data_IF_372073114217
#
_entry.id   IF_372073114217
#
_cell.length_a   1.000
_cell.length_b   1.000
_cell.length_c   1.000
_cell.angle_alpha   90.00
_cell.angle_beta   90.00
_cell.angle_gamma   90.00
#
_symmetry.space_group_name_H-M   'P 1'
#
loop_
_entity.id
_entity.type
_entity.pdbx_description
1 polymer ?
#
# COMPACT_ATOMS: atom_id res chain seq x y z
N UNK A 1 -26.15 -19.41 -9.01
CA UNK A 1 -25.64 -18.04 -9.87
C UNK A 1 -25.87 -17.01 -8.97
N UNK A 2 -24.75 -16.69 -8.68
CA UNK A 2 -24.24 -15.25 -7.53
C UNK A 2 -24.03 -14.15 -8.52
N UNK A 3 -24.93 -13.63 -9.23
CA UNK A 3 -24.95 -12.68 -10.74
C UNK A 3 -24.39 -11.48 -10.49
N UNK A 4 -23.44 -10.95 -10.38
CA UNK A 4 -22.53 -9.48 -10.64
C UNK A 4 -21.75 -9.98 -11.87
N UNK A 5 -22.24 -9.47 -13.11
CA UNK A 5 -21.46 -9.33 -14.15
C UNK A 5 -20.02 -8.69 -14.19
N UNK A 6 -19.68 -7.95 -12.88
CA UNK A 6 -18.74 -7.34 -12.71
C UNK A 6 -18.37 -6.36 -11.35
N UNK A 7 -17.37 -6.53 -11.12
CA UNK A 7 -17.16 -5.91 -10.20
C UNK A 7 -17.79 -4.42 -9.80
N UNK A 8 -18.59 -3.78 -8.40
CA UNK A 8 -19.08 -2.45 -8.79
C UNK A 8 -18.50 -1.32 -7.92
N UNK A 9 -17.12 -2.17 -7.48
CA UNK A 9 -15.95 -1.52 -6.57
C UNK A 9 -14.55 -2.13 -6.84
N UNK A 10 -13.87 -0.67 -6.68
CA UNK A 10 -12.45 -1.70 -6.99
C UNK A 10 -12.36 -2.13 -5.87
N UNK A 11 -12.26 -3.08 -5.15
CA UNK A 11 -12.24 -4.23 -4.30
C UNK A 11 -11.45 -5.62 -5.25
N UNK A 12 -9.91 -5.86 -4.53
CA UNK A 12 -8.86 -7.16 -5.74
C UNK A 12 -9.47 -7.94 -5.64
N UNK A 13 -10.72 -8.57 -5.22
CA UNK A 13 -10.85 -9.64 -4.97
C UNK A 13 -12.47 -9.91 -5.97
N UNK A 14 -13.00 -10.78 -6.68
CA UNK A 14 -14.16 -11.17 -6.90
C UNK A 14 -13.95 -12.49 -7.13
N UNK A 15 -15.36 -13.23 -6.05
CA UNK A 15 -15.27 -14.65 -6.18
C UNK A 15 -16.82 -15.08 -7.24
N UNK A 16 -16.24 -15.71 -8.09
CA UNK A 16 -17.08 -15.73 -8.82
C UNK A 16 -17.42 -17.39 -9.50
N UNK A 17 -17.45 -18.03 -8.09
CA UNK A 17 -18.20 -19.48 -8.16
C UNK A 17 -16.91 -20.50 -8.12
N UNK A 18 -16.91 -21.89 -8.07
CA UNK A 18 -16.31 -23.33 -8.34
C UNK A 18 -15.85 -23.05 -9.56
N UNK A 19 -14.74 -23.56 -9.83
CA UNK A 19 -14.27 -24.11 -10.92
C UNK A 19 -13.55 -25.58 -10.75
N UNK A 20 -14.26 -26.16 -11.68
CA UNK A 20 -13.49 -27.51 -12.00
C UNK A 20 -12.21 -27.76 -12.74
N UNK A 21 -11.42 -28.50 -11.92
CA UNK A 21 -9.93 -28.86 -12.60
C UNK A 21 -9.79 -30.10 -11.85
N UNK A 22 -9.30 -30.82 -13.05
CA UNK A 22 -8.99 -32.18 -12.53
C UNK A 22 -9.58 -33.33 -11.91
N UNK A 23 -11.38 -32.99 -12.23
CA UNK A 23 -11.87 -33.81 -11.21
C UNK A 23 -12.25 -33.06 -9.80
N UNK A 24 -11.60 -31.97 -9.93
CA UNK A 24 -11.69 -31.77 -8.20
C UNK A 24 -12.47 -30.14 -7.91
N UNK A 25 -13.29 -29.92 -7.19
CA UNK A 25 -14.41 -28.67 -7.29
C UNK A 25 -13.47 -27.77 -6.42
N UNK A 26 -12.82 -26.45 -6.75
CA UNK A 26 -12.26 -25.13 -6.36
C UNK A 26 -13.10 -24.33 -6.48
N UNK A 27 -13.38 -23.38 -5.18
CA UNK A 27 -13.95 -22.17 -5.07
C UNK A 27 -12.89 -21.05 -6.10
N UNK A 28 -13.63 -20.37 -6.75
CA UNK A 28 -12.96 -19.43 -8.08
C UNK A 28 -12.37 -18.54 -7.55
N UNK A 29 -11.08 -17.66 -7.54
CA UNK A 29 -11.21 -16.36 -7.23
C UNK A 29 -10.10 -15.54 -8.14
N UNK A 30 -10.27 -14.19 -8.98
CA UNK A 30 -9.56 -13.80 -9.35
C UNK A 30 -8.93 -12.95 -8.81
N UNK A 31 -7.74 -13.06 -8.93
CA UNK A 31 -6.83 -11.43 -8.04
C UNK A 31 -6.45 -10.68 -9.49
N UNK A 32 -6.89 -9.37 -9.39
CA UNK A 32 -6.38 -8.56 -10.49
C UNK A 32 -5.08 -8.18 -9.96
N UNK A 33 -3.86 -8.70 -10.00
CA UNK A 33 -2.71 -8.63 -10.50
C UNK A 33 -2.00 -9.55 -11.93
N UNK A 34 -1.74 -8.93 -12.28
CA UNK A 34 -0.56 -9.58 -13.70
C UNK A 34 -0.10 -10.69 -13.91
N UNK A 35 -1.08 -12.04 -14.37
CA UNK A 35 -1.31 -13.14 -14.34
C UNK A 35 -0.85 -13.12 -15.59
N UNK A 36 0.85 -13.15 -16.19
CA UNK A 36 1.29 -13.44 -17.09
C UNK A 36 1.58 -15.20 -17.02
N UNK A 37 0.25 -15.66 -18.23
CA UNK A 37 0.54 -16.79 -18.53
C UNK A 37 2.03 -17.42 -19.11
N UNK A 38 2.93 -17.92 -18.49
CA UNK A 38 4.01 -19.00 -19.12
C UNK A 38 3.58 -19.61 -20.34
N UNK A 39 3.27 -19.25 -21.64
CA UNK A 39 2.92 -20.90 -22.44
C UNK A 39 4.85 -21.48 -22.49
N UNK A 40 4.54 -22.56 -21.82
CA UNK A 40 6.03 -23.40 -22.16
C UNK A 40 5.84 -23.86 -23.66
N UNK A 41 6.47 -23.09 -24.35
CA UNK A 41 6.96 -23.41 -25.92
C UNK A 41 8.55 -23.99 -25.69
N UNK A 42 8.88 -24.69 -25.55
CA UNK A 42 10.14 -25.84 -25.91
C UNK A 42 10.88 -25.72 -26.56
N UNK A 43 11.37 -24.32 -26.66
CA UNK A 43 12.67 -23.91 -27.87
C UNK A 43 13.56 -23.29 -27.07
N UNK A 44 14.86 -24.07 -26.79
CA UNK A 44 16.19 -23.89 -26.22
C UNK A 44 16.67 -22.46 -26.47
N UNK A 45 16.70 -21.54 -25.80
CA UNK A 45 17.43 -20.42 -26.33
C UNK A 45 17.82 -19.71 -24.64
N UNK A 46 19.31 -19.99 -24.31
CA UNK A 46 20.27 -19.51 -23.25
C UNK A 46 19.35 -18.32 -23.12
N UNK A 47 18.70 -18.96 -21.38
CA UNK A 47 18.49 -17.69 -20.70
C UNK A 47 19.52 -16.45 -19.98
N UNK A 48 19.38 -15.92 -20.97
CA UNK A 48 20.67 -14.83 -20.33
C UNK A 48 19.50 -14.12 -19.08
N UNK A 49 20.28 -14.90 -17.79
CA UNK A 49 19.95 -14.08 -16.49
C UNK A 49 20.76 -12.53 -16.38
N UNK A 50 19.54 -11.66 -16.88
CA UNK A 50 20.06 -10.33 -16.79
C UNK A 50 19.63 -9.98 -15.55
N UNK A 51 20.98 -10.00 -14.64
CA UNK A 51 21.16 -9.77 -13.24
C UNK A 51 21.19 -8.21 -13.32
N UNK A 52 20.21 -7.59 -13.75
CA UNK A 52 19.96 -6.50 -13.63
C UNK A 52 19.44 -6.22 -12.15
N UNK A 53 20.39 -6.18 -11.32
CA UNK A 53 20.08 -5.78 -10.12
C UNK A 53 19.32 -4.15 -9.99
N UNK A 54 17.93 -3.95 -10.33
CA UNK A 54 17.17 -2.84 -9.95
C UNK A 54 17.57 -2.31 -8.43
N UNK A 55 18.40 -1.24 -8.85
CA UNK A 55 18.15 -1.13 -7.30
C UNK A 55 17.06 -0.22 -6.59
N UNK A 56 15.93 -0.73 -6.74
CA UNK A 56 14.62 -1.00 -6.21
C UNK A 56 14.97 -0.78 -4.97
N UNK A 57 14.12 0.66 -4.15
CA UNK A 57 13.88 1.01 -3.02
C UNK A 57 12.57 0.59 -2.68
N UNK A 58 12.33 -1.05 -1.45
CA UNK A 58 11.01 -1.17 -0.99
C UNK A 58 10.76 -0.83 -0.08
N UNK A 59 9.40 -0.66 -0.19
CA UNK A 59 8.84 -0.31 0.96
C UNK A 59 7.73 -1.00 1.38
N UNK A 60 7.37 -1.50 3.06
CA UNK A 60 6.70 -2.59 3.97
C UNK A 60 5.95 -1.43 4.85
N UNK A 61 4.56 -1.93 4.13
CA UNK A 61 3.84 -1.21 5.22
C UNK A 61 2.04 -1.91 5.75
N UNK A 62 1.83 -1.49 7.21
CA UNK A 62 0.55 -2.48 7.45
C UNK A 62 -0.42 -1.46 8.12
N UNK A 63 -1.51 -2.11 8.15
CA UNK A 63 -2.49 -1.18 8.74
C UNK A 63 -3.28 -1.45 10.13
N UNK A 64 -3.60 -1.04 10.74
CA UNK A 64 -4.28 -1.30 11.87
C UNK A 64 -5.87 -0.91 11.75
N UNK A 65 -6.75 -1.92 12.35
CA UNK A 65 -8.35 -1.73 11.74
C UNK A 65 -9.21 -1.04 13.16
N UNK A 66 -10.40 -0.89 13.23
CA UNK A 66 -10.64 -0.03 13.99
C UNK A 66 -10.92 -1.57 15.32
N UNK A 67 -10.96 -2.86 14.67
CA UNK A 67 -10.97 -3.81 15.83
C UNK A 67 -9.93 -4.23 16.18
N UNK A 68 -8.73 -3.37 16.43
CA UNK A 68 -7.17 -3.31 16.62
C UNK A 68 -6.51 -4.39 16.16
N UNK A 69 -7.08 -4.75 15.28
CA UNK A 69 -5.89 -5.81 14.51
C UNK A 69 -4.94 -5.36 13.75
N UNK A 70 -4.38 -5.45 13.61
CA UNK A 70 -3.16 -5.55 11.93
C UNK A 70 -3.47 -6.48 11.11
N UNK A 71 -3.38 -6.04 9.69
CA UNK A 71 -3.29 -6.60 8.78
C UNK A 71 -1.33 -6.91 8.23
N UNK A 72 -1.95 -8.14 7.25
CA UNK A 72 -0.25 -8.55 6.92
C UNK A 72 0.30 -7.17 6.53
N UNK A 73 2.03 -7.61 6.38
CA UNK A 73 2.19 -6.49 5.59
C UNK A 73 2.39 -6.55 3.51
N UNK A 74 2.42 -5.35 3.49
CA UNK A 74 2.08 -4.94 1.92
C UNK A 74 3.37 -4.61 1.54
N UNK A 75 3.91 -4.62 0.19
CA UNK A 75 5.28 -4.33 -0.27
C UNK A 75 4.99 -3.96 -1.36
N UNK A 76 5.79 -1.92 -1.58
CA UNK A 76 5.09 -1.23 -2.69
C UNK A 76 3.74 -1.13 -2.75
N UNK A 77 3.84 -1.06 -4.50
CA UNK A 77 2.68 -1.34 -5.11
C UNK A 77 2.01 -2.95 -5.27
N UNK A 78 2.16 -3.97 -4.74
CA UNK A 78 2.29 -5.37 -4.81
C UNK A 78 0.43 -5.55 -4.21
N UNK A 79 0.00 -4.95 -3.54
CA UNK A 79 -1.16 -4.81 -3.30
C UNK A 79 -1.49 -3.90 -2.45
N UNK A 80 -2.47 -3.19 -1.69
CA UNK A 80 -2.72 -2.35 -1.09
C UNK A 80 -3.04 -3.00 0.78
N UNK A 81 -2.64 -1.74 1.72
CA UNK A 81 -2.77 -2.05 3.11
C UNK A 81 -4.39 -1.61 3.58
N UNK A 82 -5.11 -2.54 4.17
CA UNK A 82 -6.19 -2.42 4.57
C UNK A 82 -7.55 -3.56 4.05
N UNK A 83 -8.89 -3.21 4.23
CA UNK A 83 -10.07 -3.89 3.77
C UNK A 83 -11.17 -2.74 3.71
N UNK A 84 -11.14 -3.00 2.48
CA UNK A 84 -12.79 -1.96 1.77
C UNK A 84 -13.53 -2.23 2.69
N UNK A 85 -14.29 -1.22 3.19
CA UNK A 85 -15.07 -0.86 3.98
C UNK A 85 -14.74 -0.89 5.48
N UNK A 86 -13.89 -0.92 5.75
CA UNK A 86 -13.08 -1.13 7.40
C UNK A 86 -12.19 0.22 7.80
N UNK A 87 -12.45 0.90 8.80
CA UNK A 87 -11.68 2.28 9.11
C UNK A 87 -10.40 1.50 9.75
N UNK A 88 -9.56 2.40 8.82
CA UNK A 88 -8.10 2.40 9.30
C UNK A 88 -7.75 3.08 10.54
N UNK A 89 -7.07 2.72 11.76
CA UNK A 89 -6.64 3.68 12.80
C UNK A 89 -5.01 3.63 13.45
N UNK A 90 -3.83 2.63 12.42
CA UNK A 90 -3.33 3.04 12.57
C UNK A 90 -2.63 2.87 11.59
N UNK A 91 -1.15 3.03 11.38
CA UNK A 91 -0.27 3.02 10.35
C UNK A 91 1.33 2.55 10.39
N UNK A 92 1.58 1.40 10.03
CA UNK A 92 3.47 1.53 10.74
C UNK A 92 4.11 0.90 8.88
N UNK A 93 5.02 1.81 8.71
CA UNK A 93 6.08 1.43 7.45
C UNK A 93 7.06 1.44 7.78
N UNK A 94 8.03 0.56 6.83
CA UNK A 94 9.49 0.64 6.62
C UNK A 94 10.00 0.51 5.95
N UNK A 95 11.30 0.44 5.32
CA UNK A 95 11.89 0.93 3.98
C UNK A 95 13.75 0.09 4.63
N UNK A 96 13.68 -0.54 3.38
CA UNK A 96 15.23 -1.51 3.38
C UNK A 96 16.36 -0.76 3.11
N UNK A 97 15.84 0.92 2.21
CA UNK A 97 17.04 1.83 1.88
C UNK A 97 16.57 3.38 2.55
N UNK A 98 17.28 3.85 3.09
CA UNK A 98 16.61 5.33 3.17
C UNK A 98 15.89 5.20 4.83
N UNK A 99 15.09 5.99 5.13
CA UNK A 99 13.88 6.39 6.04
C UNK A 99 12.75 6.95 5.05
N UNK A 100 11.57 6.85 6.50
CA UNK A 100 10.64 7.09 6.07
C UNK A 100 10.15 8.03 7.31
N UNK A 101 9.77 9.58 7.17
CA UNK A 101 8.58 10.01 7.95
C UNK A 101 7.32 10.03 7.72
N UNK A 102 6.21 9.37 8.94
CA UNK A 102 5.10 9.61 8.24
C UNK A 102 4.34 9.73 9.38
N UNK A 103 2.71 10.26 9.41
CA UNK A 103 1.88 10.84 10.60
C UNK A 103 0.80 10.25 9.68
N UNK A 104 -0.55 10.42 10.74
CA UNK A 104 -1.94 10.53 9.79
C UNK A 104 -2.81 11.36 10.68
N UNK A 105 -3.62 12.07 10.16
CA UNK A 105 -4.86 12.93 10.55
C UNK A 105 -6.09 11.96 11.20
N UNK A 106 -6.47 12.36 12.22
CA UNK A 106 -7.83 12.06 13.07
C UNK A 106 -8.52 13.06 13.11
N UNK A 107 -9.43 12.52 13.88
CA UNK A 107 -11.17 13.63 14.14
C UNK A 107 -10.22 15.02 15.58
N UNK A 108 -9.28 14.53 16.11
CA UNK A 108 -8.27 15.75 16.58
C UNK A 108 -7.57 16.21 15.87
N UNK A 109 -7.01 16.03 14.76
CA UNK A 109 -5.92 16.68 14.10
C UNK A 109 -4.81 15.67 13.97
N UNK A 110 -4.00 16.37 13.61
CA UNK A 110 -2.37 15.42 13.11
C UNK A 110 -1.72 14.74 14.15
N UNK A 111 -1.37 13.68 14.15
CA UNK A 111 -0.56 13.32 15.27
C UNK A 111 1.07 13.56 15.06
N UNK A 112 1.97 13.09 15.92
CA UNK A 112 3.15 13.16 15.64
C UNK A 112 3.73 12.27 14.38
N UNK A 113 4.86 13.20 13.74
CA UNK A 113 5.50 11.77 13.10
C UNK A 113 5.99 11.08 13.52
N UNK A 114 6.15 9.51 12.69
CA UNK A 114 7.00 8.43 13.35
C UNK A 114 8.07 8.70 12.37
N UNK A 115 9.24 7.94 13.02
CA UNK A 115 10.36 7.87 12.20
C UNK A 115 10.43 6.22 11.74
N UNK A 116 9.95 5.62 10.54
CA UNK A 116 10.32 4.39 10.08
C UNK A 116 11.51 3.46 10.60
N UNK A 117 12.55 4.01 10.77
CA UNK A 117 13.89 3.64 11.70
C UNK A 117 13.56 3.31 13.01
N UNK A 118 12.03 3.73 13.75
CA UNK A 118 11.71 3.33 15.22
C UNK A 118 10.46 2.49 15.03
N UNK A 119 9.91 1.51 13.65
CA UNK A 119 8.73 1.09 13.66
C UNK A 119 8.67 0.14 14.34
N UNK A 120 7.51 -0.35 15.31
CA UNK A 120 7.33 -1.10 16.36
C UNK A 120 5.99 -1.16 16.41
N UNK A 121 4.72 -2.11 15.67
CA UNK A 121 3.65 -1.91 16.28
C UNK A 121 3.07 -2.44 17.51
N UNK A 122 3.93 -2.76 18.72
CA UNK A 122 3.97 -3.01 20.04
C UNK A 122 4.07 -1.76 20.43
N UNK A 123 4.74 -0.59 20.30
CA UNK A 123 4.43 0.40 20.75
C UNK A 123 3.85 1.33 20.62
N UNK A 124 3.01 1.53 21.35
CA UNK A 124 1.11 2.67 21.20
C UNK A 124 1.92 3.75 21.01
N UNK A 125 3.20 4.46 21.40
CA UNK A 125 3.10 5.71 21.65
C UNK A 125 4.52 6.14 20.33
N UNK A 126 5.08 5.59 20.33
CA UNK A 126 6.54 5.71 19.18
C UNK A 126 6.74 5.29 17.99
N UNK A 127 6.06 3.68 18.11
CA UNK A 127 6.50 2.41 16.93
C UNK A 127 5.59 2.55 15.67
N UNK A 128 4.56 3.39 15.99
CA UNK A 128 3.42 3.52 14.69
C UNK A 128 2.66 4.52 14.32
N UNK A 129 1.83 5.20 13.27
CA UNK A 129 1.28 6.59 13.41
C UNK A 129 -0.23 6.20 13.61
N UNK A 130 -1.11 6.44 14.85
CA UNK A 130 -2.31 6.05 15.05
C UNK A 130 -2.92 5.97 16.85
N UNK A 131 -4.13 6.17 16.99
CA UNK A 131 -4.54 6.26 18.33
C UNK A 131 -5.70 5.43 18.43
N UNK A 132 -5.86 4.92 17.54
CA UNK A 132 -7.08 3.88 17.57
C UNK A 132 -8.13 4.73 17.14
N UNK A 133 -8.47 5.34 16.81
CA UNK A 133 -9.42 6.39 16.36
C UNK A 133 -9.14 6.80 14.64
N UNK A 134 -10.30 6.42 14.12
CA UNK A 134 -10.63 6.40 12.70
C UNK A 134 -9.49 7.54 11.57
N UNK A 135 -8.51 7.44 10.93
CA UNK A 135 -7.72 8.07 10.28
C UNK A 135 -8.77 8.82 8.76
N UNK A 136 -8.42 9.68 8.65
CA UNK A 136 -8.84 10.54 7.50
C UNK A 136 -8.06 11.00 6.09
N UNK A 137 -6.51 11.33 6.51
CA UNK A 137 -5.79 11.38 6.06
C UNK A 137 -4.00 11.19 6.21
N UNK A 138 -3.00 10.77 5.43
CA UNK A 138 -1.58 10.32 6.02
C UNK A 138 -1.17 11.44 5.24
N UNK A 139 0.10 11.63 6.30
CA UNK A 139 1.14 12.33 5.41
C UNK A 139 2.86 11.50 5.09
N UNK A 140 3.08 11.40 4.21
CA UNK A 140 4.44 10.57 3.98
C UNK A 140 5.50 11.37 3.29
N UNK A 141 6.83 11.46 3.88
CA UNK A 141 8.29 11.82 3.37
C UNK A 141 9.18 11.01 3.24
N UNK A 142 10.08 10.79 2.29
CA UNK A 142 11.00 10.09 2.09
C UNK A 142 11.69 10.73 1.95
N UNK A 143 13.37 9.81 2.81
CA UNK A 143 14.96 10.51 2.71
C UNK A 143 15.59 9.52 2.07
N UNK A 144 16.06 10.18 0.94
CA UNK A 144 16.93 9.45 -0.39
C UNK A 144 18.12 9.16 0.53
N UNK A 145 19.34 8.34 0.67
CA UNK A 145 20.41 8.49 1.63
C UNK A 145 21.57 8.60 0.00
N UNK A 146 22.09 9.90 0.96
CA UNK A 146 23.24 10.32 -0.07
C UNK A 146 24.03 9.32 -1.01
N UNK A 147 24.27 8.62 -1.19
CA UNK A 147 24.58 7.29 -1.72
C UNK A 147 24.07 7.04 -3.25
N UNK A 148 22.39 6.92 -2.74
CA UNK A 148 21.79 6.55 -3.23
C UNK A 148 21.65 8.03 -4.66
N UNK A 149 21.74 9.04 -3.70
CA UNK A 149 21.12 10.56 -4.78
C UNK A 149 22.01 10.96 -5.58
N UNK A 150 23.53 10.36 -5.23
CA UNK A 150 24.74 10.52 -6.03
C UNK A 150 25.02 8.97 -7.35
N UNK A 151 23.85 8.03 -7.13
CA UNK A 151 24.01 7.17 -8.10
C UNK A 151 22.69 7.29 -8.98
N UNK A 152 21.68 7.40 -8.78
CA UNK A 152 19.98 7.10 -9.18
C UNK A 152 19.51 8.58 -9.20
N UNK A 153 20.00 9.35 -8.10
CA UNK A 153 19.21 10.47 -8.09
C UNK A 153 18.10 10.78 -6.62
N UNK A 154 17.32 11.85 -6.91
CA UNK A 154 16.30 11.91 -5.27
C UNK A 154 15.05 10.58 -5.80
N UNK A 155 14.77 10.06 -4.88
CA UNK A 155 13.60 9.17 -4.89
C UNK A 155 12.78 10.04 -3.97
N UNK A 156 11.20 9.82 -4.00
CA UNK A 156 10.16 10.01 -3.83
C UNK A 156 8.86 9.04 -3.46
N UNK A 157 8.56 9.24 -2.13
CA UNK A 157 7.39 8.41 -1.43
C UNK A 157 5.98 8.74 -2.56
N UNK A 158 5.47 7.83 -3.18
CA UNK A 158 4.09 7.96 -4.02
C UNK A 158 3.09 7.51 -2.87
N UNK A 159 2.00 7.64 -2.31
CA UNK A 159 0.71 7.31 -1.85
C UNK A 159 -0.33 8.05 -2.46
N UNK A 160 -1.14 7.35 -2.21
CA UNK A 160 -2.77 7.44 -2.29
C UNK A 160 -3.90 6.58 -1.11
N UNK A 161 -4.66 7.20 -0.68
CA UNK A 161 -5.73 6.63 0.05
C UNK A 161 -7.12 6.68 -0.88
N UNK A 162 -7.81 5.51 0.10
CA UNK A 162 -9.43 5.28 -0.30
C UNK A 162 -10.16 5.55 0.75
N UNK A 163 -11.17 6.68 0.67
CA UNK A 163 -12.35 6.86 1.44
C UNK A 163 -12.81 5.37 1.73
N UNK A 164 -13.83 5.19 2.84
CA UNK A 164 -14.80 3.94 3.34
C UNK A 164 -15.48 3.58 1.81
N UNK A 165 -15.40 2.48 1.39
CA UNK A 165 -16.53 1.85 0.04
C UNK A 165 -16.21 3.11 -1.11
N UNK A 166 -15.38 3.78 -1.12
CA UNK A 166 -14.84 4.60 -2.13
C UNK A 166 -14.04 4.22 -3.04
N UNK A 167 -13.75 5.24 -4.02
CA UNK A 167 -12.60 4.94 -5.27
C UNK A 167 -10.82 6.14 -4.39
N UNK A 168 -9.99 5.58 -4.77
CA UNK A 168 -8.70 5.71 -4.65
C UNK A 168 -8.90 7.39 -4.93
N UNK A 169 -8.41 8.37 -3.76
CA UNK A 169 -7.64 9.37 -4.50
C UNK A 169 -6.72 9.65 -5.22
N UNK A 170 -6.36 11.12 -5.87
CA UNK A 170 -5.08 11.03 -7.12
C UNK A 170 -3.64 11.12 -6.01
N UNK A 171 -2.82 10.25 -6.42
CA UNK A 171 -1.42 10.05 -5.86
C UNK A 171 -0.97 11.37 -4.97
N UNK A 172 -0.19 11.24 -3.99
CA UNK A 172 0.37 12.33 -3.33
C UNK A 172 2.15 11.73 -3.10
N UNK A 173 2.78 12.82 -3.85
CA UNK A 173 4.20 12.98 -3.95
C UNK A 173 4.95 13.73 -2.29
N UNK A 174 5.54 12.78 -1.79
CA UNK A 174 6.05 13.24 -0.23
C UNK A 174 5.19 14.24 0.27
N UNK A 175 5.56 15.46 0.86
CA UNK A 175 4.75 16.41 1.33
C UNK A 175 4.86 17.55 0.20
N UNK A 176 4.64 17.48 -0.89
CA UNK A 176 4.78 18.29 -1.61
C UNK A 176 3.70 18.83 -1.85
N UNK A 177 3.31 20.18 -2.05
CA UNK A 177 2.11 21.29 -2.39
C UNK A 177 1.86 21.84 -3.74
N UNK A 178 3.05 21.62 -4.51
CA UNK A 178 3.27 21.91 -5.60
C UNK A 178 1.97 21.01 -6.76
N UNK A 179 1.43 22.22 -7.71
CA UNK A 179 0.69 21.55 -9.02
C UNK A 179 -0.51 20.65 -8.58
N UNK A 180 -1.17 21.26 -7.68
CA UNK A 180 -2.36 20.68 -7.14
C UNK A 180 -2.35 19.77 -5.65
N UNK A 181 -1.18 19.57 -5.63
CA UNK A 181 -0.82 18.33 -4.21
C UNK A 181 -1.45 19.08 -2.90
N UNK A 182 -1.97 18.54 -2.10
CA UNK A 182 -2.06 19.07 -0.91
C UNK A 182 -0.98 18.73 0.55
N UNK A 183 -0.06 18.20 -0.02
CA UNK A 183 1.28 17.58 0.61
C UNK A 183 0.44 16.21 2.06
N UNK A 184 -0.63 15.73 1.76
CA UNK A 184 -1.09 14.89 2.39
C UNK A 184 -2.05 14.16 1.21
N UNK A 185 -2.67 12.79 1.55
CA UNK A 185 -3.23 12.01 1.05
C UNK A 185 -4.36 11.97 1.50
N UNK A 186 -5.75 11.93 1.31
CA UNK A 186 -7.17 12.03 2.14
C UNK A 186 -7.84 13.37 2.18
N UNK A 187 -8.84 13.20 2.89
CA UNK A 187 -10.03 14.52 2.67
C UNK A 187 -10.26 14.41 4.49
N UNK A 188 -10.29 15.70 5.07
CA UNK A 188 -10.84 15.76 6.46
C UNK A 188 -11.78 15.14 6.56
N UNK A 189 -12.35 14.53 7.59
CA UNK A 189 -13.62 13.94 7.90
C UNK A 189 -14.33 12.60 6.72
N UNK A 190 -13.51 12.04 5.88
CA UNK A 190 -13.45 11.36 5.39
C UNK A 190 -12.79 10.18 5.30
N UNK A 191 -13.11 8.98 6.71
CA UNK A 191 -12.14 7.79 6.74
C UNK A 191 -11.95 6.90 5.75
N UNK A 192 -10.42 6.71 6.08
CA UNK A 192 -10.12 5.85 5.09
C UNK A 192 -10.07 4.16 5.26
N UNK A 193 -10.12 3.77 4.27
CA UNK A 193 -10.06 1.81 4.51
C UNK A 193 -8.81 0.98 3.46
N UNK A 194 -8.45 1.93 2.80
CA UNK A 194 -7.08 1.71 1.98
C UNK A 194 -6.17 2.88 2.09
N UNK A 195 -4.91 1.90 2.00
CA UNK A 195 -3.91 2.65 1.62
C UNK A 195 -2.78 2.14 0.55
N UNK A 196 -2.66 2.91 -0.40
CA UNK A 196 -0.81 2.08 -0.96
C UNK A 196 0.46 3.17 -1.01
N UNK A 197 1.34 2.86 -1.02
CA UNK A 197 2.82 3.49 -1.15
C UNK A 197 3.75 2.62 -2.26
N UNK A 198 4.54 3.63 -2.20
CA UNK A 198 5.79 3.33 -3.12
C UNK A 198 7.00 4.01 -2.96
N UNK A 199 7.90 3.75 -3.47
CA UNK A 199 9.27 4.84 -3.57
C UNK A 199 9.38 4.85 -5.16
N UNK A 200 9.96 5.97 -6.07
CA UNK A 200 9.95 6.14 -7.02
C UNK A 200 11.20 7.65 -7.36
#
# INVERSE_FOLDING_TARGET
HWGIDSPSLDCTMWQFGAVEIEDEEYDGNIYYSDYSVKNDDNTGETIRTDDSSSNSINVYYQTKLATGRWLPVVKNNEDYAGICGQNITGLAVTTDTGYIKYRVHVDSGWLDFIDSRNTDINDYYNGYAGNDTPVDAVEIYYYTPDDIIKSSGYHYAFYRVSPVNGNYYSYQKDNNKDNGMDGYAGIWGHFIDRLQIDIR
#
